data_IF_166093704580
#
_entry.id   IF_166093704580
#
_cell.length_a   1.000
_cell.length_b   1.000
_cell.length_c   1.000
_cell.angle_alpha   90.00
_cell.angle_beta   90.00
_cell.angle_gamma   90.00
#
_symmetry.space_group_name_H-M   'P 1'
#
loop_
_entity.id
_entity.type
_entity.pdbx_description
1 polymer ?
#
# COMPACT_ATOMS: atom_id res chain seq x y z
N UNK A 1 -47.02 3.61 -29.10
CA UNK A 1 -47.08 3.78 -27.70
C UNK A 1 -45.58 2.66 -27.21
N UNK A 2 -44.71 2.18 -28.27
CA UNK A 2 -44.13 1.44 -28.11
C UNK A 2 -42.14 2.04 -27.79
N UNK A 3 -42.41 3.28 -28.43
CA UNK A 3 -41.22 4.20 -28.18
C UNK A 3 -41.17 4.90 -26.90
N UNK A 4 -41.92 5.41 -26.21
CA UNK A 4 -41.86 5.42 -24.80
C UNK A 4 -41.49 4.69 -23.81
N UNK A 5 -41.73 3.32 -23.73
CA UNK A 5 -40.77 2.66 -22.63
C UNK A 5 -39.62 2.08 -23.15
N UNK A 6 -39.01 2.31 -24.04
CA UNK A 6 -37.68 2.38 -24.36
C UNK A 6 -36.84 3.31 -23.75
N UNK A 7 -36.86 4.47 -23.13
CA UNK A 7 -36.56 5.37 -22.66
C UNK A 7 -36.19 5.55 -21.50
N UNK A 8 -37.61 4.58 -20.72
CA UNK A 8 -37.81 4.43 -19.37
C UNK A 8 -36.88 3.17 -19.02
N UNK A 9 -36.40 1.94 -19.66
CA UNK A 9 -35.43 1.10 -19.16
C UNK A 9 -33.89 1.60 -19.33
N UNK A 10 -33.53 2.71 -19.93
CA UNK A 10 -32.34 2.72 -19.80
C UNK A 10 -31.87 3.72 -19.09
N UNK A 11 -33.02 4.58 -18.48
CA UNK A 11 -33.02 5.52 -17.87
C UNK A 11 -32.83 5.27 -16.04
N UNK A 12 -33.57 3.51 -15.94
CA UNK A 12 -33.07 2.85 -14.17
C UNK A 12 -31.78 2.28 -14.38
N UNK A 13 -31.10 1.73 -15.67
CA UNK A 13 -29.90 0.87 -15.28
C UNK A 13 -28.52 1.69 -15.29
N UNK A 14 -29.04 3.29 -15.48
CA UNK A 14 -27.41 4.05 -14.93
C UNK A 14 -27.35 4.20 -13.41
N UNK A 15 -28.66 3.84 -12.80
CA UNK A 15 -28.07 4.32 -11.25
C UNK A 15 -28.00 3.52 -10.37
N UNK A 16 -27.56 2.15 -10.99
CA UNK A 16 -26.95 1.12 -9.89
C UNK A 16 -25.30 0.74 -9.55
N UNK A 17 -24.80 1.79 -10.22
CA UNK A 17 -23.08 1.84 -9.54
C UNK A 17 -22.64 1.91 -8.57
N UNK A 18 -22.20 0.77 -8.33
CA UNK A 18 -21.94 0.00 -6.64
C UNK A 18 -21.01 1.68 -6.28
N UNK A 19 -21.13 1.99 -5.30
CA UNK A 19 -20.20 3.61 -4.52
C UNK A 19 -19.73 2.82 -3.76
N UNK A 20 -18.02 2.80 -3.90
CA UNK A 20 -17.07 1.68 -3.20
C UNK A 20 -17.73 2.75 -1.33
N UNK A 21 -18.29 1.98 -0.86
CA UNK A 21 -18.25 2.77 0.51
C UNK A 21 -16.98 2.05 1.25
N UNK A 22 -15.87 3.13 0.72
CA UNK A 22 -14.80 2.98 1.68
C UNK A 22 -15.01 3.75 3.40
N UNK A 23 -14.65 3.32 4.08
CA UNK A 23 -15.45 3.14 5.32
C UNK A 23 -14.58 3.31 6.17
N UNK A 24 -13.19 3.82 6.25
CA UNK A 24 -12.42 3.40 7.15
C UNK A 24 -10.79 4.05 6.97
N UNK A 25 -9.83 3.99 7.29
CA UNK A 25 -8.70 4.50 7.53
C UNK A 25 -7.60 4.15 5.66
N UNK A 26 -7.39 5.10 5.67
CA UNK A 26 -6.52 4.76 3.83
C UNK A 26 -4.91 5.38 4.02
N UNK A 27 -4.16 4.60 4.54
CA UNK A 27 -2.66 5.25 4.06
C UNK A 27 -2.50 5.26 2.95
N UNK A 28 -2.03 5.84 2.32
CA UNK A 28 -1.68 6.56 1.13
C UNK A 28 -0.16 6.48 0.45
N UNK A 29 0.55 7.49 1.63
CA UNK A 29 1.91 7.61 1.46
C UNK A 29 2.66 6.89 3.01
N UNK A 30 3.38 6.02 2.94
CA UNK A 30 3.73 5.19 2.02
C UNK A 30 2.66 4.33 1.56
N UNK A 31 2.32 3.60 1.07
CA UNK A 31 1.66 3.02 0.15
C UNK A 31 0.80 2.01 0.88
N UNK A 32 0.01 1.58 1.29
CA UNK A 32 -0.56 0.44 2.19
C UNK A 32 -0.09 -0.83 1.80
N UNK A 33 0.25 -1.73 2.43
CA UNK A 33 0.44 -3.55 2.20
C UNK A 33 -1.72 -3.55 1.55
N UNK A 34 -2.25 -3.87 1.89
CA UNK A 34 -3.72 -3.81 1.97
C UNK A 34 -5.13 -2.66 1.25
N UNK A 35 -4.52 -1.73 1.18
CA UNK A 35 -5.68 -0.65 1.33
C UNK A 35 -6.61 -0.49 2.95
N UNK A 36 -7.75 0.25 1.92
CA UNK A 36 -8.69 0.28 3.07
C UNK A 36 -9.83 -0.43 3.61
N UNK A 37 -9.63 -1.48 3.11
CA UNK A 37 -10.42 -2.67 3.23
C UNK A 37 -10.48 -3.59 4.34
N UNK A 38 -9.15 -3.93 5.01
CA UNK A 38 -8.97 -5.17 6.19
C UNK A 38 -7.63 -4.22 6.65
N UNK A 39 -8.12 -3.91 7.93
CA UNK A 39 -8.07 -3.07 9.30
C UNK A 39 -8.55 -3.60 10.44
N UNK A 40 -8.93 -4.36 10.74
CA UNK A 40 -9.53 -5.23 12.09
C UNK A 40 -8.82 -6.38 12.81
N UNK A 41 -7.59 -6.21 12.06
CA UNK A 41 -6.83 -7.98 12.67
C UNK A 41 -5.59 -7.15 12.33
N UNK A 42 -5.01 -7.20 14.23
CA UNK A 42 -3.16 -6.61 14.33
C UNK A 42 -2.70 -7.79 13.74
N UNK A 43 -1.23 -7.19 13.02
CA UNK A 43 -0.52 -5.85 13.53
C UNK A 43 -1.02 -4.94 12.15
N UNK A 44 -1.56 -5.37 10.57
CA UNK A 44 -1.40 -5.24 9.45
C UNK A 44 -2.97 -5.10 8.55
N UNK A 45 -3.59 -5.12 9.58
CA UNK A 45 -5.10 -5.40 8.99
C UNK A 45 -6.09 -6.95 8.74
N UNK A 46 -4.87 -7.80 8.53
CA UNK A 46 -5.06 -9.27 8.37
C UNK A 46 -4.29 -10.33 8.87
N UNK A 47 -4.75 -11.25 9.27
CA UNK A 47 -4.21 -12.40 10.44
C UNK A 47 -3.37 -13.16 10.03
N UNK A 48 -1.86 -12.58 9.92
CA UNK A 48 -1.44 -13.89 9.38
C UNK A 48 -0.97 -13.49 7.44
N UNK A 49 -0.92 -12.17 7.57
CA UNK A 49 -1.11 -11.16 5.80
C UNK A 49 0.74 -11.22 5.59
N UNK A 50 0.76 -11.96 4.39
CA UNK A 50 1.74 -11.98 3.58
C UNK A 50 1.94 -10.24 3.30
N UNK A 51 3.39 -10.08 3.16
CA UNK A 51 3.81 -9.11 2.41
C UNK A 51 3.71 -8.79 0.91
N UNK A 52 3.15 -7.42 0.39
CA UNK A 52 2.30 -7.18 -0.69
C UNK A 52 3.88 -6.70 -1.86
N UNK A 53 3.26 -6.85 -2.92
CA UNK A 53 4.13 -6.34 -3.94
C UNK A 53 3.72 -4.76 -4.11
N UNK A 54 3.61 -4.03 -3.05
CA UNK A 54 3.46 -2.35 -2.98
C UNK A 54 4.53 -2.26 -2.08
N UNK A 55 5.94 -1.82 -2.89
CA UNK A 55 7.15 -2.36 -1.73
C UNK A 55 7.42 -0.42 -2.26
N UNK A 56 7.36 0.02 -0.76
CA UNK A 56 7.98 1.82 -1.09
C UNK A 56 10.00 1.79 -0.48
N UNK A 57 10.16 2.34 -1.30
CA UNK A 57 11.49 2.69 -1.69
C UNK A 57 12.56 3.76 -0.61
N UNK A 58 12.61 3.85 0.34
CA UNK A 58 13.68 5.09 0.81
C UNK A 58 15.18 5.03 1.41
N UNK A 59 15.48 5.85 1.51
CA UNK A 59 16.79 5.63 2.18
C UNK A 59 16.70 5.73 3.79
N UNK A 60 17.88 4.83 4.36
CA UNK A 60 18.08 5.04 6.04
C UNK A 60 18.19 6.81 6.25
N UNK A 61 17.59 6.83 7.15
CA UNK A 61 17.55 8.16 8.18
C UNK A 61 16.51 9.46 7.58
N UNK A 62 15.93 8.91 6.55
CA UNK A 62 15.12 9.75 5.62
C UNK A 62 14.48 10.27 6.03
N UNK A 63 13.45 11.70 6.13
CA UNK A 63 12.44 11.81 6.89
C UNK A 63 12.00 11.54 5.58
N UNK A 64 10.66 11.01 5.64
CA UNK A 64 9.11 10.78 5.25
C UNK A 64 7.97 11.46 5.38
N UNK A 65 7.23 11.95 4.29
CA UNK A 65 6.04 12.29 4.89
C UNK A 65 4.64 10.80 4.57
N UNK A 66 4.30 10.65 5.57
CA UNK A 66 2.98 9.43 5.66
C UNK A 66 1.59 10.55 5.87
N UNK A 67 0.93 10.02 4.98
CA UNK A 67 0.03 10.64 4.69
C UNK A 67 -1.22 9.68 4.62
N UNK A 68 -2.70 9.85 5.12
CA UNK A 68 -3.70 8.85 5.25
C UNK A 68 -4.88 9.68 5.07
N UNK A 69 -5.92 9.09 4.92
CA UNK A 69 -7.50 9.59 4.39
C UNK A 69 -8.19 9.05 6.12
N UNK A 70 -9.09 9.44 6.42
CA UNK A 70 -9.95 8.89 7.67
C UNK A 70 -11.85 8.80 6.53
N UNK A 71 -12.14 8.33 6.19
CA UNK A 71 -13.43 8.23 5.59
C UNK A 71 -14.24 8.15 7.05
N UNK A 72 -14.28 7.95 8.05
CA UNK A 72 -15.18 7.56 9.41
C UNK A 72 -14.68 7.77 10.39
N UNK A 73 -14.82 9.23 10.88
CA UNK A 73 -14.31 9.76 12.04
C UNK A 73 -14.73 9.35 13.08
N UNK A 74 -13.96 8.59 14.06
CA UNK A 74 -13.97 8.29 15.49
C UNK A 74 -13.20 9.26 16.31
N UNK A 75 -13.62 9.48 17.35
CA UNK A 75 -12.52 10.47 18.64
C UNK A 75 -11.54 9.35 18.88
N UNK A 76 -10.25 9.91 18.34
CA UNK A 76 -9.00 8.57 18.01
C UNK A 76 -7.60 9.90 18.06
N UNK A 77 -6.58 8.99 18.25
CA UNK A 77 -5.60 9.41 17.92
C UNK A 77 -4.43 8.42 17.19
N UNK A 78 -4.06 8.87 16.38
CA UNK A 78 -3.15 7.61 15.59
C UNK A 78 -1.75 7.77 16.20
N UNK A 79 -0.93 6.47 15.56
CA UNK A 79 0.21 5.85 16.16
C UNK A 79 1.05 5.52 14.87
N UNK A 80 2.15 5.79 14.67
CA UNK A 80 3.15 5.21 13.42
C UNK A 80 4.17 4.70 14.42
N UNK A 81 4.82 3.14 13.98
CA UNK A 81 5.45 2.18 13.95
C UNK A 81 6.59 1.49 13.21
N UNK A 82 7.73 1.82 13.22
CA UNK A 82 8.29 1.03 12.15
C UNK A 82 9.11 -0.78 13.09
N UNK A 83 9.12 -1.75 12.46
CA UNK A 83 9.99 -2.93 12.64
C UNK A 83 10.92 -2.98 11.40
N UNK A 84 11.91 -3.35 11.73
CA UNK A 84 13.14 -3.14 10.92
C UNK A 84 13.21 -5.25 9.88
N UNK A 85 12.56 -6.28 10.00
CA UNK A 85 12.86 -7.28 9.88
C UNK A 85 11.21 -7.93 9.54
N UNK A 86 10.29 -7.03 10.02
CA UNK A 86 8.97 -7.65 9.81
C UNK A 86 8.00 -7.06 10.19
N UNK A 87 6.68 -7.68 10.59
CA UNK A 87 6.35 -7.05 11.73
C UNK A 87 5.53 -7.40 13.01
N UNK A 88 6.66 -8.48 13.68
CA UNK A 88 6.52 -8.52 14.92
C UNK A 88 6.62 -7.90 16.34
N UNK A 89 7.49 -6.68 16.16
CA UNK A 89 7.97 -5.97 16.61
C UNK A 89 6.77 -5.07 17.12
N UNK A 90 5.52 -5.02 16.85
CA UNK A 90 4.38 -3.97 16.93
C UNK A 90 3.60 -4.81 18.17
N UNK A 91 3.55 -3.44 18.81
CA UNK A 91 3.02 -3.58 20.50
C UNK A 91 1.42 -3.00 20.09
N UNK A 92 -0.01 -3.45 20.67
CA UNK A 92 -0.94 -2.82 20.79
C UNK A 92 -0.94 -1.87 21.94
N UNK A 93 -0.95 -0.73 22.43
CA UNK A 93 -1.27 -0.19 23.12
C UNK A 93 -2.23 -0.81 24.23
N UNK A 94 -2.07 -1.14 25.39
CA UNK A 94 -2.74 -1.73 26.52
C UNK A 94 -3.86 -0.84 27.21
N UNK A 95 -4.26 0.12 27.02
CA UNK A 95 -5.02 1.16 27.20
C UNK A 95 -4.90 2.13 26.25
N UNK A 96 -6.23 3.05 25.82
CA UNK A 96 -6.76 4.09 24.96
C UNK A 96 -5.35 5.30 25.20
N UNK A 97 -4.54 5.19 26.24
CA UNK A 97 -3.92 6.52 26.85
C UNK A 97 -2.29 6.09 27.35
N UNK A 98 -2.56 4.73 26.88
CA UNK A 98 -0.87 4.28 26.61
C UNK A 98 -0.26 5.02 25.52
N UNK A 99 0.54 5.57 25.24
CA UNK A 99 1.12 6.26 24.51
C UNK A 99 2.70 5.99 24.52
N UNK A 100 3.79 5.53 23.14
CA UNK A 100 5.26 5.15 22.91
C UNK A 100 4.77 3.38 23.65
N UNK A 101 3.69 2.69 23.47
CA UNK A 101 4.12 1.57 23.83
C UNK A 101 5.45 0.61 24.09
N UNK A 102 6.30 0.40 22.93
CA UNK A 102 7.43 0.13 22.94
C UNK A 102 8.44 0.99 22.28
N UNK A 103 9.56 0.06 21.93
CA UNK A 103 10.68 0.71 21.66
C UNK A 103 10.51 0.91 19.56
N UNK A 104 9.69 0.31 19.32
CA UNK A 104 9.06 0.07 17.45
C UNK A 104 8.46 1.58 17.34
N UNK A 105 7.87 2.11 18.23
CA UNK A 105 7.08 3.97 17.96
C UNK A 105 7.78 4.84 17.30
N UNK A 106 7.69 5.04 16.15
CA UNK A 106 8.42 6.52 15.61
C UNK A 106 8.00 7.48 16.30
N UNK A 107 6.54 7.79 16.08
CA UNK A 107 5.58 8.91 16.71
C UNK A 107 4.35 8.49 16.92
N UNK A 108 3.66 8.82 18.30
CA UNK A 108 2.75 8.84 19.13
C UNK A 108 1.67 10.02 19.18
N UNK A 109 0.22 9.74 19.82
CA UNK A 109 -0.59 10.69 20.30
C UNK A 109 -0.55 11.72 18.92
N UNK A 110 -0.37 11.31 17.77
CA UNK A 110 -0.77 12.27 16.34
C UNK A 110 -2.45 12.39 16.49
N UNK A 111 -2.88 13.67 16.79
CA UNK A 111 -4.22 14.23 16.91
C UNK A 111 -5.29 14.31 15.64
N UNK A 112 -6.05 13.37 16.02
CA UNK A 112 -7.13 13.44 15.36
C UNK A 112 -7.70 14.68 14.94
N UNK A 113 -7.45 15.87 14.50
CA UNK A 113 -8.17 16.86 14.35
C UNK A 113 -8.11 17.79 12.80
N UNK A 114 -8.23 16.47 12.02
CA UNK A 114 -8.29 17.37 10.44
C UNK A 114 -9.49 17.80 10.02
N UNK A 115 -9.84 19.04 9.60
CA UNK A 115 -10.93 19.45 8.97
C UNK A 115 -11.35 18.24 7.96
N UNK A 116 -10.15 17.93 7.25
CA UNK A 116 -10.33 17.63 5.75
C UNK A 116 -10.43 15.81 6.04
N UNK A 117 -10.11 15.78 7.05
CA UNK A 117 -10.00 14.14 7.05
C UNK A 117 -8.77 13.42 6.26
N UNK A 118 -7.77 14.36 6.49
CA UNK A 118 -6.97 14.52 5.58
C UNK A 118 -5.64 14.38 6.38
N UNK A 119 -4.70 13.96 6.47
CA UNK A 119 -3.44 13.63 7.55
C UNK A 119 -2.88 13.69 6.72
N UNK A 120 -1.29 14.27 7.47
CA UNK A 120 0.03 14.27 6.91
C UNK A 120 0.86 14.87 8.26
N UNK A 121 1.89 13.70 8.29
CA UNK A 121 3.24 13.65 9.16
C UNK A 121 4.12 13.33 8.85
N UNK A 122 5.51 13.92 9.19
CA UNK A 122 6.45 14.04 8.56
C UNK A 122 7.11 12.65 9.76
N UNK A 123 7.73 11.67 9.63
CA UNK A 123 8.57 10.80 10.56
C UNK A 123 10.39 10.79 9.87
N UNK A 124 11.08 10.56 11.11
CA UNK A 124 12.11 10.23 10.41
C UNK A 124 12.56 8.82 10.28
N UNK A 125 12.48 8.04 9.39
CA UNK A 125 13.06 6.74 9.12
C UNK A 125 14.10 5.94 10.08
N UNK A 126 14.32 4.86 10.85
CA UNK A 126 15.72 4.28 11.39
C UNK A 126 17.02 4.48 9.71
N UNK A 127 17.99 4.94 10.97
CA UNK A 127 19.41 4.45 10.28
C UNK A 127 20.12 3.45 9.97
N UNK A 128 19.34 2.52 9.30
CA UNK A 128 18.87 0.88 9.00
C UNK A 128 18.81 0.84 7.46
N UNK A 129 19.64 -0.21 6.91
CA UNK A 129 19.43 -0.80 5.68
C UNK A 129 18.53 -2.09 5.74
N UNK A 130 17.10 -2.10 4.98
CA UNK A 130 16.73 -3.37 5.52
C UNK A 130 15.78 -3.57 3.62
N UNK A 131 15.89 -5.51 4.14
CA UNK A 131 15.24 -5.42 2.44
C UNK A 131 13.16 -6.34 2.91
N UNK A 132 13.28 -6.09 3.88
CA UNK A 132 11.82 -6.66 4.71
C UNK A 132 11.37 -5.78 5.92
N UNK A 133 11.51 -4.48 5.61
CA UNK A 133 10.95 -3.84 7.38
C UNK A 133 9.55 -3.58 6.93
N UNK A 134 8.57 -2.79 8.32
CA UNK A 134 7.26 -2.50 7.75
C UNK A 134 7.22 -1.08 8.33
N UNK A 135 6.41 -0.03 7.97
CA UNK A 135 5.87 0.88 8.97
C UNK A 135 4.46 0.21 8.91
N UNK A 136 3.94 0.39 10.07
CA UNK A 136 2.38 0.66 11.19
C UNK A 136 2.26 2.17 11.06
N UNK A 137 1.00 2.35 10.57
CA UNK A 137 -0.35 3.49 11.06
C UNK A 137 -0.94 2.80 11.79
N UNK A 138 -1.73 3.22 12.80
CA UNK A 138 -2.54 2.64 14.02
C UNK A 138 -3.92 4.28 13.98
N UNK A 139 -4.94 3.48 14.03
CA UNK A 139 -5.73 4.69 14.90
C UNK A 139 -6.03 3.60 16.27
N UNK A 140 -5.85 4.45 17.40
CA UNK A 140 -6.56 4.01 18.63
C UNK A 140 -8.13 4.94 18.62
N UNK A 141 -9.24 4.10 18.67
CA UNK A 141 -10.44 4.90 18.78
C UNK A 141 -11.21 4.80 20.34
N UNK A 142 -11.37 5.71 20.84
CA UNK A 142 -12.22 6.41 22.01
C UNK A 142 -13.83 5.71 22.40
N UNK A 143 -13.83 5.70 20.99
CA UNK A 143 -15.80 5.57 21.05
C UNK A 143 -16.09 4.31 21.08
N UNK A 144 -15.61 3.10 21.84
CA UNK A 144 -16.06 1.68 21.87
C UNK A 144 -15.66 0.91 23.06
N UNK A 145 -16.34 1.80 24.55
CA UNK A 145 -15.89 0.60 25.66
C UNK A 145 -16.66 -0.13 25.52
N UNK A 146 -15.99 -1.24 26.44
CA UNK A 146 -15.12 -1.24 27.05
C UNK A 146 -13.82 -1.21 26.26
N UNK A 147 -12.35 -1.00 26.22
CA UNK A 147 -11.33 -0.95 25.84
C UNK A 147 -10.70 -2.34 25.79
N UNK A 148 -10.70 -3.01 24.54
CA UNK A 148 -10.09 -4.45 25.09
C UNK A 148 -8.63 -4.73 23.92
N UNK A 149 -7.79 -5.53 24.30
CA UNK A 149 -6.65 -5.53 23.40
C UNK A 149 -6.52 -6.86 23.88
N UNK A 150 -6.76 -7.71 22.53
CA UNK A 150 -7.31 -7.80 21.32
C UNK A 150 -8.24 -7.37 21.08
N UNK A 151 -8.90 -6.40 20.05
CA UNK A 151 -10.32 -5.87 20.41
C UNK A 151 -10.60 -5.18 19.18
N UNK A 152 -11.57 -4.38 18.99
CA UNK A 152 -12.27 -3.55 17.79
C UNK A 152 -12.13 -2.63 17.93
N UNK A 153 -11.14 -1.68 18.79
CA UNK A 153 -11.02 -0.28 18.98
C UNK A 153 -9.76 -0.08 18.31
N UNK A 154 -8.89 -0.56 17.62
CA UNK A 154 -7.59 -0.05 16.22
C UNK A 154 -8.05 -0.68 15.66
N UNK A 155 -7.42 0.44 13.94
CA UNK A 155 -7.30 0.59 13.23
C UNK A 155 -6.00 0.18 12.33
N UNK A 156 -5.45 -0.74 11.65
CA UNK A 156 -4.01 -1.29 11.36
C UNK A 156 -4.06 -1.02 9.93
N UNK A 157 -2.70 -0.65 9.56
CA UNK A 157 -2.38 -0.49 8.39
C UNK A 157 -0.57 -0.97 8.28
N UNK A 158 0.10 -1.54 7.72
CA UNK A 158 1.14 -1.46 7.50
C UNK A 158 1.52 -1.40 5.82
N UNK A 159 2.82 -0.61 5.73
CA UNK A 159 3.35 -0.35 4.32
C UNK A 159 4.77 -1.05 4.02
N UNK A 160 4.90 -2.10 3.55
CA UNK A 160 6.19 -2.54 2.96
C UNK A 160 7.02 -1.51 2.77
N UNK A 161 8.31 -1.67 3.67
CA UNK A 161 9.91 -1.11 3.21
C UNK A 161 10.72 -1.60 2.24
N UNK A 162 11.35 -0.87 1.68
CA UNK A 162 12.88 -1.07 1.40
C UNK A 162 13.98 0.04 2.18
N UNK A 163 14.62 -0.23 3.09
CA UNK A 163 15.76 0.88 3.05
C UNK A 163 17.01 0.64 2.47
N UNK A 164 17.16 1.30 1.33
CA UNK A 164 18.98 1.29 0.93
C UNK A 164 19.01 2.56 0.26
N UNK A 165 20.26 2.82 0.48
CA UNK A 165 21.47 3.77 -0.23
C UNK A 165 21.23 3.80 -1.53
N UNK A 166 20.69 5.35 -1.94
CA UNK A 166 20.70 5.32 -3.44
C UNK A 166 19.72 4.41 -4.00
N UNK A 167 18.56 3.99 -3.86
CA UNK A 167 17.31 3.73 -3.51
C UNK A 167 16.08 4.77 -3.50
N UNK A 168 16.48 6.15 -3.22
CA UNK A 168 15.73 7.25 -2.80
C UNK A 168 15.47 7.79 -4.30
N UNK A 169 14.06 8.06 -4.28
CA UNK A 169 13.76 8.98 -5.60
C UNK A 169 14.72 10.47 -5.25
N UNK A 170 15.21 10.93 -6.06
CA UNK A 170 16.34 11.85 -6.45
C UNK A 170 15.31 13.26 -5.88
N UNK A 171 15.60 13.52 -4.27
CA UNK A 171 14.69 15.08 -3.88
C UNK A 171 15.75 15.93 -4.76
N UNK A 172 15.92 16.14 -5.84
CA UNK A 172 16.95 17.26 -6.84
C UNK A 172 17.43 18.05 -5.99
N UNK A 173 18.54 17.90 -5.46
CA UNK A 173 19.50 19.19 -5.17
C UNK A 173 19.84 20.34 -5.98
N UNK A 174 18.65 21.28 -6.12
CA UNK A 174 19.27 23.20 -7.24
C UNK A 174 20.10 23.20 -6.62
N UNK A 175 21.94 22.46 -6.92
CA UNK A 175 22.79 23.39 -6.58
C UNK A 175 22.87 24.09 -7.58
N UNK A 176 22.94 25.44 -7.07
CA UNK A 176 22.89 26.46 -7.73
C UNK A 176 24.23 27.01 -8.06
N UNK A 177 24.24 26.96 -9.51
CA UNK A 177 25.04 27.16 -10.62
C UNK A 177 26.14 28.15 -10.32
N UNK A 178 26.94 28.52 -9.68
CA UNK A 178 28.04 29.43 -9.55
C UNK A 178 28.66 29.80 -10.75
N UNK A 179 28.27 31.12 -11.06
CA UNK A 179 28.89 31.60 -12.76
C UNK A 179 29.87 32.43 -11.91
N UNK A 180 31.07 31.81 -11.74
CA UNK A 180 32.67 32.62 -11.35
C UNK A 180 33.49 32.17 -12.78
N UNK A 181 32.92 33.84 -13.33
CA UNK A 181 34.10 33.77 -14.59
C UNK A 181 35.35 34.23 -14.27
N UNK A 182 36.69 33.47 -14.71
CA UNK A 182 37.56 33.99 -15.47
C UNK A 182 38.55 33.50 -16.35
N UNK A 183 38.97 34.39 -17.27
CA UNK A 183 40.19 33.91 -18.21
C UNK A 183 41.27 34.07 -18.12
N UNK A 184 42.65 32.64 -18.52
CA UNK A 184 42.68 33.32 -19.96
C UNK A 184 44.21 31.89 -19.91
N UNK A 185 45.10 31.80 -20.65
CA UNK A 185 45.65 30.60 -21.43
C UNK A 185 46.92 29.98 -20.98
N UNK A 186 47.57 29.07 -20.90
CA UNK A 186 48.76 28.18 -20.62
C UNK A 186 49.04 27.35 -22.03
N UNK A 187 49.88 27.52 -22.93
CA UNK A 187 50.20 26.90 -23.88
C UNK A 187 51.87 26.35 -23.49
N UNK A 188 51.93 24.77 -23.18
CA UNK A 188 53.08 24.55 -24.12
C UNK A 188 52.70 23.12 -24.57
N UNK A 189 54.00 23.06 -25.37
CA UNK A 189 54.04 21.51 -26.32
C UNK A 189 54.76 20.53 -25.43
N UNK A 190 54.27 18.83 -26.05
CA UNK A 190 55.06 17.97 -25.87
C UNK A 190 54.81 16.62 -26.72
N UNK A 191 55.24 16.58 -28.11
CA UNK A 191 55.27 15.77 -29.04
C UNK A 191 56.14 14.59 -28.52
N UNK A 192 55.34 13.14 -28.59
CA UNK A 192 56.58 11.99 -29.18
C UNK A 192 55.52 10.51 -29.15
N UNK A 193 56.18 9.89 -29.85
CA UNK A 193 55.45 8.61 -30.42
C UNK A 193 55.58 7.53 -30.28
N UNK A 194 54.38 6.69 -30.69
CA UNK A 194 54.67 5.21 -30.73
C UNK A 194 54.72 4.33 -30.12
N UNK A 195 53.13 3.45 -29.99
CA UNK A 195 53.60 1.83 -30.73
C UNK A 195 52.41 1.23 -30.67
N UNK A 196 52.08 -0.04 -31.72
CA UNK A 196 51.34 -0.34 -32.33
C UNK A 196 50.48 -1.63 -30.60
N UNK A 197 49.07 -2.14 -31.73
CA UNK A 197 48.17 -2.98 -30.93
C UNK A 197 48.72 -4.30 -30.72
N UNK A 198 48.39 -5.08 -29.59
CA UNK A 198 48.49 -6.46 -29.48
C UNK A 198 46.91 -6.93 -30.04
N UNK A 199 47.04 -8.04 -31.19
CA UNK A 199 46.04 -9.22 -31.53
C UNK A 199 46.71 -9.89 -30.70
N UNK A 200 46.11 -11.58 -30.48
CA UNK A 200 46.01 -12.66 -30.85
C UNK A 200 44.38 -13.42 -29.78
N UNK A 201 42.93 -13.65 -30.29
CA UNK A 201 43.25 -14.92 -31.17
C UNK A 201 43.12 -16.36 -29.60
N UNK A 202 41.59 -16.54 -29.57
CA UNK A 202 41.04 -17.26 -28.91
C UNK A 202 39.72 -18.17 -29.24
N UNK A 203 40.07 -18.41 -30.62
CA UNK A 203 38.49 -19.32 -30.93
C UNK A 203 38.15 -20.24 -30.64
N UNK A 204 36.38 -20.47 -30.08
CA UNK A 204 36.12 -22.04 -29.76
C UNK A 204 34.67 -21.46 -30.20
N UNK A 205 33.70 -21.85 -30.63
CA UNK A 205 32.88 -23.19 -30.57
C UNK A 205 32.66 -23.80 -30.09
N UNK A 206 31.31 -24.75 -29.62
CA UNK A 206 29.70 -24.27 -30.60
C UNK A 206 29.43 -24.84 -29.84
N UNK A 207 28.21 -25.02 -30.60
CA UNK A 207 26.94 -25.55 -29.95
C UNK A 207 25.78 -25.24 -28.93
N UNK A 208 24.89 -25.39 -28.77
CA UNK A 208 24.02 -25.13 -27.66
C UNK A 208 22.45 -24.88 -27.35
N UNK A 209 21.94 -25.12 -28.94
CA UNK A 209 20.39 -24.78 -29.05
C UNK A 209 19.40 -25.54 -28.21
N UNK A 210 18.40 -24.53 -27.36
CA UNK A 210 17.79 -25.47 -26.45
C UNK A 210 16.25 -24.23 -25.97
N UNK A 211 15.30 -23.75 -27.12
CA UNK A 211 14.11 -23.57 -27.07
C UNK A 211 13.44 -25.11 -26.48
N UNK A 212 12.63 -24.77 -25.27
CA UNK A 212 11.96 -24.95 -24.53
C UNK A 212 10.55 -24.82 -24.14
N UNK A 213 9.58 -24.85 -25.10
CA UNK A 213 8.28 -24.38 -24.63
C UNK A 213 7.45 -25.47 -23.48
N UNK A 214 7.41 -25.35 -22.58
CA UNK A 214 6.67 -26.21 -21.67
C UNK A 214 5.24 -25.75 -21.70
N UNK A 215 4.49 -27.26 -22.65
CA UNK A 215 3.16 -27.44 -22.70
C UNK A 215 2.25 -28.00 -21.21
N UNK A 216 1.89 -27.17 -20.29
CA UNK A 216 1.11 -28.24 -19.50
C UNK A 216 -0.60 -28.58 -19.71
N UNK A 217 -0.40 -29.54 -19.80
CA UNK A 217 -2.17 -30.35 -19.92
C UNK A 217 -2.03 -30.11 -18.64
N UNK A 218 -3.45 -29.61 -18.18
CA UNK A 218 -4.46 -29.66 -16.83
C UNK A 218 -5.69 -30.13 -17.88
N UNK A 219 -5.92 -31.52 -17.69
CA UNK A 219 -7.02 -32.31 -17.09
C UNK A 219 -8.57 -31.96 -16.56
N UNK A 220 -9.59 -31.81 -17.22
CA UNK A 220 -10.74 -32.19 -16.78
C UNK A 220 -11.29 -32.89 -15.90
N UNK A 221 -11.61 -32.45 -14.75
CA UNK A 221 -12.59 -33.18 -13.77
C UNK A 221 -13.69 -32.30 -13.06
N UNK A 222 -15.13 -32.07 -12.96
CA UNK A 222 -15.68 -32.23 -12.73
C UNK A 222 -15.77 -31.09 -11.09
N UNK A 223 -17.43 -31.13 -10.70
CA UNK A 223 -18.04 -31.23 -10.96
C UNK A 223 -19.48 -30.49 -9.72
N UNK A 224 -20.36 -30.07 -10.12
CA UNK A 224 -21.85 -29.59 -9.40
C UNK A 224 -21.51 -28.39 -8.76
N UNK A 225 -22.54 -27.60 -8.35
CA UNK A 225 -23.57 -26.45 -7.99
C UNK A 225 -23.54 -25.76 -8.36
N UNK A 226 -25.19 -25.52 -8.57
CA UNK A 226 -26.29 -24.20 -8.75
C UNK A 226 -27.72 -24.50 -9.40
N UNK A 227 -28.33 -24.73 -9.01
CA UNK A 227 -29.73 -25.15 -8.96
C UNK A 227 -30.66 -24.79 -7.40
N UNK A 228 -30.70 -23.90 -7.37
CA UNK A 228 -31.55 -23.13 -6.22
C UNK A 228 -31.42 -21.82 -6.42
N UNK A 229 -32.75 -21.33 -7.34
CA UNK A 229 -33.49 -20.35 -7.09
C UNK A 229 -34.45 -20.26 -7.61
N UNK A 230 -35.55 -21.55 -7.33
CA UNK A 230 -36.80 -21.33 -8.10
C UNK A 230 -37.77 -21.84 -6.71
N UNK A 231 -38.12 -21.30 -5.63
CA UNK A 231 -39.04 -21.67 -4.83
C UNK A 231 -39.53 -20.29 -4.07
N UNK A 232 -39.88 -19.63 -4.37
CA UNK A 232 -40.28 -17.78 -3.60
C UNK A 232 -41.47 -17.51 -4.01
N UNK A 233 -41.32 -17.95 -5.28
CA UNK A 233 -42.77 -16.94 -6.55
C UNK A 233 -43.86 -17.52 -6.30
N UNK A 234 -44.40 -18.06 -5.25
CA UNK A 234 -45.59 -19.35 -5.28
C UNK A 234 -46.55 -18.74 -4.11
N UNK A 235 -46.18 -17.82 -3.55
CA UNK A 235 -47.20 -17.66 -2.03
C UNK A 235 -47.87 -16.22 -1.74
N UNK A 236 -48.21 -15.26 -2.70
CA UNK A 236 -49.06 -14.16 -2.86
C UNK A 236 -50.15 -13.88 -3.57
N UNK A 237 -51.00 -15.30 -4.11
CA UNK A 237 -51.72 -15.60 -4.77
C UNK A 237 -53.13 -16.08 -4.59
N UNK A 238 -53.40 -16.46 -3.14
CA UNK A 238 -54.63 -16.69 -1.94
C UNK A 238 -54.56 -16.22 -1.09
N UNK A 239 -55.61 -15.02 -0.55
CA UNK A 239 -56.22 -14.50 0.33
C UNK A 239 -56.38 -12.85 0.32
N UNK A 240 -57.45 -12.87 -0.59
CA UNK A 240 -58.55 -12.06 -0.88
C UNK A 240 -59.85 -11.85 -0.89
N UNK A 241 -60.35 -13.20 -0.13
CA UNK A 241 -62.15 -13.04 -0.02
C UNK A 241 -62.53 -12.48 1.07
N UNK A 242 -63.23 -11.70 0.85
CA UNK A 242 -63.94 -10.76 2.12
C UNK A 242 -64.85 -10.60 1.79
N UNK A 243 -66.54 -10.87 2.44
CA UNK A 243 -68.07 -10.99 2.73
C UNK A 243 -68.27 -9.63 2.63
N UNK A 244 -69.95 -9.97 2.20
CA UNK A 244 -71.47 -9.37 2.43
C UNK A 244 -71.20 -8.40 1.15
#
# INVERSE_FOLDING_TARGET
MIRGLLWLALFVIVISLPMEARAHLDMTSPVSRYGPDTLKTGPCGVAGGERSPNINYFEPGQIIDVEWNEYVNHPSHYRIAFDEDGDDDFVDPATMQEYDSNDAVLLDAIKDDSPTSLYRVSVTLPEVECDNCTLQLIQVMYDKPPYVVPGNDIYYQCADLVLRRGDAPDAGTDAGTDAGTDTAPGTDAGTETDTAPGTDTGSATDTGSGCRASRGDTSSVGLIFWLSSLVVIRRLARGAELPV
#
